data_IF_960859208381
#
_entry.id   IF_960859208381
#
_cell.length_a   1.000
_cell.length_b   1.000
_cell.length_c   1.000
_cell.angle_alpha   90.00
_cell.angle_beta   90.00
_cell.angle_gamma   90.00
#
_symmetry.space_group_name_H-M   'P 1'
#
loop_
_entity.id
_entity.type
_entity.pdbx_description
1 polymer ?
#
# COMPACT_ATOMS: atom_id res chain seq x y z
N UNK A 1 27.25 6.17 -23.92
CA UNK A 1 28.08 6.73 -22.24
C UNK A 1 26.88 7.90 -21.65
N UNK A 2 25.62 7.00 -21.18
CA UNK A 2 24.43 8.05 -20.84
C UNK A 2 25.14 8.54 -19.34
N UNK A 3 25.24 10.02 -19.45
CA UNK A 3 25.54 10.92 -18.34
C UNK A 3 24.69 10.25 -16.56
N UNK A 4 25.15 9.76 -15.63
CA UNK A 4 24.51 9.85 -14.53
C UNK A 4 23.85 11.24 -13.87
N UNK A 5 24.37 12.22 -14.77
CA UNK A 5 24.12 13.99 -14.46
C UNK A 5 22.42 13.86 -15.02
N UNK A 6 22.10 13.08 -16.31
CA UNK A 6 21.03 13.07 -17.11
C UNK A 6 19.66 12.20 -16.56
N UNK A 7 20.11 10.95 -15.71
CA UNK A 7 19.38 10.06 -15.01
C UNK A 7 18.56 11.14 -13.77
N UNK A 8 19.57 12.27 -13.06
CA UNK A 8 19.05 12.85 -12.01
C UNK A 8 18.61 13.58 -12.07
N UNK A 9 18.76 14.20 -13.57
CA UNK A 9 17.63 15.61 -13.93
C UNK A 9 16.13 15.01 -14.40
N UNK A 10 16.44 13.72 -14.74
CA UNK A 10 14.97 13.11 -14.95
C UNK A 10 14.19 12.61 -13.88
N UNK A 11 14.91 12.25 -13.24
CA UNK A 11 14.56 11.98 -11.45
C UNK A 11 13.76 13.12 -10.32
N UNK A 12 14.36 14.41 -11.12
CA UNK A 12 13.79 15.35 -10.33
C UNK A 12 12.68 16.08 -11.13
N UNK A 13 12.44 15.69 -12.36
CA UNK A 13 11.30 16.39 -13.12
C UNK A 13 9.89 15.43 -12.89
N UNK A 14 10.65 13.91 -12.68
CA UNK A 14 9.25 12.62 -12.33
C UNK A 14 8.80 13.32 -11.40
N UNK A 15 7.83 13.41 -11.20
CA UNK A 15 5.63 13.97 -10.49
C UNK A 15 6.26 13.11 -9.45
N UNK A 16 6.79 13.85 -8.13
CA UNK A 16 6.80 12.74 -6.72
C UNK A 16 5.78 12.95 -5.99
N UNK A 17 4.48 14.17 -6.55
CA UNK A 17 3.47 14.43 -6.00
C UNK A 17 2.05 13.29 -6.04
N UNK A 18 0.98 13.27 -5.25
CA UNK A 18 -0.45 12.63 -5.32
C UNK A 18 -0.10 12.56 -7.39
N UNK A 19 -1.29 11.27 -6.87
CA UNK A 19 -1.68 11.04 -8.75
C UNK A 19 -2.97 11.96 -8.91
N UNK A 20 -3.15 12.68 -9.70
CA UNK A 20 -4.37 13.71 -10.04
C UNK A 20 -5.02 12.95 -11.28
N UNK A 21 -6.53 13.37 -10.88
CA UNK A 21 -7.46 12.70 -12.04
C UNK A 21 -7.28 12.88 -13.05
N UNK A 22 -6.02 13.85 -13.88
CA UNK A 22 -5.96 13.61 -15.34
C UNK A 22 -4.73 13.13 -15.47
N UNK A 23 -4.39 12.76 -14.58
CA UNK A 23 -2.92 11.28 -14.76
C UNK A 23 -3.68 10.13 -14.48
N UNK A 24 -4.22 10.07 -14.01
CA UNK A 24 -5.24 8.79 -13.88
C UNK A 24 -5.96 8.41 -15.17
N UNK A 25 -6.72 9.95 -15.59
CA UNK A 25 -7.31 9.57 -16.45
C UNK A 25 -6.51 8.73 -18.15
N UNK A 26 -5.25 9.05 -18.02
CA UNK A 26 -4.40 9.15 -19.22
C UNK A 26 -3.49 8.03 -18.50
N UNK A 27 -3.62 7.15 -17.86
CA UNK A 27 -3.14 5.83 -17.18
C UNK A 27 -4.65 5.01 -18.02
N UNK A 28 -5.58 5.27 -17.72
CA UNK A 28 -6.84 4.20 -18.08
C UNK A 28 -6.82 4.29 -19.58
N UNK A 29 -6.64 5.34 -20.55
CA UNK A 29 -7.15 5.31 -21.68
C UNK A 29 -6.39 4.51 -22.10
N UNK A 30 -4.77 4.76 -22.09
CA UNK A 30 -3.72 4.29 -22.60
C UNK A 30 -3.98 2.80 -22.32
N UNK A 31 -4.08 1.79 -20.80
CA UNK A 31 -4.26 0.91 -20.71
C UNK A 31 -5.58 -0.18 -21.13
N UNK A 32 -6.13 0.87 -21.80
CA UNK A 32 -7.42 0.45 -22.25
C UNK A 32 -7.39 0.05 -23.55
N UNK A 33 -6.51 1.12 -24.05
CA UNK A 33 -6.42 1.10 -25.67
C UNK A 33 -5.06 -0.06 -26.18
N UNK A 34 -4.29 -0.30 -25.34
CA UNK A 34 -3.16 -0.59 -25.81
C UNK A 34 -2.92 -1.89 -24.51
N UNK A 35 -3.44 -2.15 -23.80
CA UNK A 35 -3.23 -3.30 -22.70
C UNK A 35 -1.55 -2.90 -21.55
N UNK A 36 -1.90 -3.47 -20.56
CA UNK A 36 -0.86 -3.41 -19.27
C UNK A 36 0.52 -3.12 -19.85
N UNK A 37 0.75 -4.31 -21.27
CA UNK A 37 2.18 -4.04 -21.88
C UNK A 37 3.24 -4.35 -20.22
N UNK A 38 4.71 -3.34 -21.02
CA UNK A 38 5.69 -2.64 -20.14
C UNK A 38 5.26 -1.41 -19.45
N UNK A 39 5.38 -1.64 -18.74
CA UNK A 39 5.01 0.07 -17.71
C UNK A 39 6.04 1.31 -18.19
N UNK A 40 7.20 0.47 -18.22
CA UNK A 40 8.09 1.58 -18.96
C UNK A 40 7.54 2.67 -20.58
N UNK A 41 6.98 1.49 -21.15
CA UNK A 41 6.49 2.07 -22.33
C UNK A 41 5.34 2.91 -22.32
N UNK A 42 4.28 2.23 -21.30
CA UNK A 42 3.38 3.15 -20.58
C UNK A 42 3.50 4.21 -20.32
N UNK A 43 4.10 4.87 -19.73
CA UNK A 43 4.31 5.81 -19.10
C UNK A 43 4.76 7.09 -19.62
N UNK A 44 5.95 6.49 -20.81
CA UNK A 44 6.24 7.12 -21.80
C UNK A 44 5.04 7.40 -22.96
N UNK A 45 4.39 6.54 -23.18
CA UNK A 45 3.46 6.58 -24.31
C UNK A 45 2.11 7.25 -23.98
N UNK A 46 1.67 6.92 -22.62
CA UNK A 46 0.57 7.87 -22.23
C UNK A 46 1.13 9.35 -21.90
N UNK A 47 2.13 9.36 -22.05
CA UNK A 47 2.74 11.19 -21.63
C UNK A 47 2.55 11.74 -20.61
N UNK A 48 2.54 10.53 -19.37
CA UNK A 48 2.87 11.23 -17.75
C UNK A 48 4.34 11.29 -17.95
N UNK A 49 4.09 12.19 -16.93
CA UNK A 49 5.71 12.33 -16.04
C UNK A 49 5.66 11.44 -14.80
N UNK A 50 5.56 10.40 -15.06
CA UNK A 50 6.10 8.94 -14.01
C UNK A 50 6.68 8.32 -14.45
N UNK A 51 7.61 7.51 -13.60
CA UNK A 51 8.16 6.35 -13.99
C UNK A 51 7.16 4.95 -14.14
N UNK A 52 7.63 3.89 -14.83
CA UNK A 52 6.48 2.88 -15.19
C UNK A 52 6.18 2.07 -14.04
N UNK A 53 7.46 2.04 -12.84
CA UNK A 53 7.01 1.38 -11.87
C UNK A 53 6.15 2.45 -10.39
N UNK A 54 6.13 3.73 -11.29
CA UNK A 54 4.76 4.53 -10.38
C UNK A 54 3.23 4.21 -11.26
N UNK A 55 3.15 3.61 -12.45
CA UNK A 55 2.30 3.81 -13.18
C UNK A 55 1.88 2.20 -12.73
N UNK A 56 2.80 1.62 -13.05
CA UNK A 56 2.18 -0.04 -12.41
C UNK A 56 1.32 -0.23 -10.97
N UNK A 57 2.09 0.99 -10.14
CA UNK A 57 1.61 0.66 -8.66
C UNK A 57 0.43 1.46 -8.73
N UNK A 58 0.27 2.49 -9.39
CA UNK A 58 -1.45 2.83 -9.72
C UNK A 58 -1.86 2.52 -9.93
N UNK A 59 -1.91 2.01 -11.27
CA UNK A 59 -2.65 0.92 -11.50
C UNK A 59 -3.33 -0.16 -10.96
N UNK A 60 -1.98 -0.87 -10.45
CA UNK A 60 -2.76 -2.27 -9.63
C UNK A 60 -3.50 -2.20 -8.89
N UNK A 61 -3.21 -1.01 -8.10
CA UNK A 61 -3.75 -0.61 -6.62
C UNK A 61 -4.87 0.20 -6.43
N UNK A 62 -5.17 1.01 -7.52
CA UNK A 62 -6.00 2.11 -7.44
C UNK A 62 -7.40 1.86 -8.69
N UNK A 63 -6.79 1.71 -9.89
CA UNK A 63 -7.24 2.32 -11.08
C UNK A 63 -8.27 0.96 -11.80
N UNK A 64 -7.50 -0.52 -11.79
CA UNK A 64 -7.89 -1.29 -12.30
C UNK A 64 -9.20 -1.85 -11.76
N UNK A 65 -10.14 -2.60 -13.29
CA UNK A 65 -11.48 -2.39 -12.76
C UNK A 65 -11.96 -3.54 -11.70
N UNK A 66 -11.15 -4.58 -11.49
CA UNK A 66 -11.53 -5.64 -10.85
C UNK A 66 -11.15 -5.02 -8.94
N UNK A 67 -10.64 -3.92 -8.84
CA UNK A 67 -10.02 -3.76 -7.52
C UNK A 67 -11.46 -3.24 -6.80
N UNK A 68 -12.01 -4.49 -5.76
CA UNK A 68 -12.73 -3.55 -5.02
C UNK A 68 -12.99 -2.37 -4.11
N UNK A 69 -13.58 -1.33 -3.89
CA UNK A 69 -13.12 0.06 -3.58
C UNK A 69 -14.62 -0.10 -2.20
N UNK A 70 -13.82 0.16 -1.32
CA UNK A 70 -14.77 -0.38 0.12
C UNK A 70 -13.74 -0.43 1.81
N UNK A 71 -14.41 -0.40 2.88
CA UNK A 71 -13.52 -1.48 4.13
C UNK A 71 -13.81 -2.79 3.67
N UNK A 72 -13.19 -3.49 4.42
CA UNK A 72 -12.99 -5.25 4.22
C UNK A 72 -13.70 -5.18 5.55
N UNK A 73 -14.40 -6.20 4.85
CA UNK A 73 -15.53 -6.81 4.98
C UNK A 73 -15.67 -7.43 6.34
N UNK A 74 -16.37 -7.93 7.43
CA UNK A 74 -16.08 -8.39 7.97
C UNK A 74 -15.70 -10.60 8.03
N UNK A 75 -16.33 -11.01 6.63
CA UNK A 75 -16.26 -12.26 6.20
C UNK A 75 -14.54 -12.19 5.92
N UNK A 76 -14.08 -10.92 4.97
CA UNK A 76 -13.08 -10.84 5.11
C UNK A 76 -11.83 -11.08 5.97
N UNK A 77 -12.38 -9.58 7.14
CA UNK A 77 -11.47 -9.48 8.43
C UNK A 77 -11.41 -11.34 8.72
N UNK A 78 -12.28 -11.94 8.95
CA UNK A 78 -12.00 -13.53 9.48
C UNK A 78 -11.12 -14.24 8.67
N UNK A 79 -11.05 -14.08 7.24
CA UNK A 79 -10.52 -14.72 6.05
C UNK A 79 -8.80 -14.67 6.27
N UNK A 80 -8.21 -12.92 6.49
CA UNK A 80 -7.12 -12.30 6.50
C UNK A 80 -6.67 -12.76 8.33
N UNK A 81 -7.10 -12.87 9.28
CA UNK A 81 -6.72 -13.43 10.42
C UNK A 81 -6.60 -15.11 10.03
N UNK A 82 -7.45 -15.88 9.80
CA UNK A 82 -6.98 -17.28 9.46
C UNK A 82 -5.63 -17.60 8.24
N UNK A 83 -5.75 -16.40 7.43
CA UNK A 83 -4.43 -17.16 6.42
C UNK A 83 -3.11 -16.14 6.85
N UNK A 84 -3.50 -15.02 7.58
CA UNK A 84 -1.75 -14.60 8.76
C UNK A 84 -1.54 -15.39 9.73
N UNK A 85 -2.22 -16.21 10.23
CA UNK A 85 -2.14 -16.89 11.06
C UNK A 85 -1.38 -18.12 10.52
N UNK A 86 -2.00 -18.26 9.57
CA UNK A 86 -1.25 -19.43 8.99
C UNK A 86 -0.21 -19.49 8.12
N UNK A 87 0.58 -18.65 7.58
CA UNK A 87 1.28 -17.88 6.50
C UNK A 87 2.34 -16.49 7.04
N UNK A 88 1.72 -15.82 8.08
CA UNK A 88 2.17 -14.54 8.84
C UNK A 88 2.04 -13.32 7.61
N UNK A 89 3.21 -12.95 7.74
CA UNK A 89 2.98 -11.31 7.01
C UNK A 89 2.62 -11.97 5.11
N UNK A 90 2.78 -12.60 4.76
CA UNK A 90 2.44 -12.98 3.15
C UNK A 90 1.78 -12.07 2.87
N UNK A 91 1.60 -11.19 2.19
CA UNK A 91 0.25 -10.13 1.84
C UNK A 91 0.32 -10.90 0.41
N UNK A 92 0.86 -10.59 -0.32
CA UNK A 92 0.57 -10.82 -1.62
C UNK A 92 -0.24 -12.55 -2.00
N UNK A 93 0.63 -13.30 -0.91
CA UNK A 93 -0.06 -14.78 -1.03
C UNK A 93 -1.53 -14.42 -0.08
N UNK A 94 -1.29 -13.95 0.63
CA UNK A 94 -3.00 -13.65 1.59
C UNK A 94 -3.80 -13.30 0.12
N UNK A 95 -3.76 -11.92 -0.40
CA UNK A 95 -4.43 -11.32 -1.59
C UNK A 95 -4.97 -12.27 -2.38
N UNK A 96 -4.16 -13.47 -2.71
CA UNK A 96 -4.41 -14.84 -3.76
C UNK A 96 -6.09 -15.24 -3.34
N UNK A 97 -6.46 -15.40 -1.94
CA UNK A 97 -7.84 -15.90 -1.65
C UNK A 97 -8.60 -14.63 -1.45
N UNK A 98 -8.39 -13.38 -1.86
CA UNK A 98 -9.51 -12.04 -1.41
C UNK A 98 -9.62 -11.24 -2.75
N UNK A 99 -10.74 -12.11 -3.49
CA UNK A 99 -11.04 -11.50 -5.00
C UNK A 99 -11.39 -9.71 -4.92
N UNK A 100 -10.73 -9.24 -5.56
CA UNK A 100 -10.34 -7.93 -5.61
C UNK A 100 -9.77 -7.05 -4.90
N UNK A 101 -9.12 -7.53 -3.55
CA UNK A 101 -7.84 -7.07 -2.72
C UNK A 101 -6.86 -7.11 -2.72
N UNK A 102 -6.35 -6.35 -2.77
CA UNK A 102 -4.91 -6.10 -3.16
C UNK A 102 -3.86 -6.18 -1.62
N UNK A 103 -2.90 -6.49 -1.47
CA UNK A 103 -1.78 -6.73 -0.91
C UNK A 103 -1.89 -5.73 0.00
N UNK A 104 -1.83 -4.54 -0.50
CA UNK A 104 -1.32 -2.98 0.44
C UNK A 104 -3.09 -2.76 1.24
N UNK A 105 -3.73 -3.45 0.62
CA UNK A 105 -5.58 -3.05 1.26
C UNK A 105 -5.16 -3.85 2.73
N UNK A 106 -4.91 -5.02 2.48
CA UNK A 106 -4.91 -6.06 3.61
C UNK A 106 -3.90 -5.30 4.60
N UNK A 107 -2.61 -5.41 4.09
CA UNK A 107 -1.50 -4.97 4.87
C UNK A 107 -1.97 -3.78 5.85
N UNK A 108 -2.11 -2.35 4.91
CA UNK A 108 -3.08 -1.06 5.64
C UNK A 108 -4.12 -1.44 6.41
N UNK A 109 -4.89 -2.60 6.37
CA UNK A 109 -6.06 -3.23 7.67
C UNK A 109 -4.92 -3.94 8.60
N UNK A 110 -4.52 -4.46 8.12
CA UNK A 110 -3.44 -5.26 9.66
C UNK A 110 -2.30 -4.08 10.66
N UNK A 111 -2.30 -2.96 9.72
CA UNK A 111 -1.11 -2.30 10.22
C UNK A 111 -1.68 -1.56 11.61
N UNK A 112 -3.16 -1.02 11.73
CA UNK A 112 -4.11 0.04 12.53
C UNK A 112 -3.83 -1.25 14.19
N UNK A 113 -4.05 -2.60 13.84
CA UNK A 113 -4.19 -3.36 14.77
C UNK A 113 -3.00 -3.59 15.65
N UNK A 114 -1.94 -3.00 15.07
CA UNK A 114 -0.43 -2.43 16.12
C UNK A 114 -0.10 -1.18 16.24
N UNK A 115 -0.71 -0.72 15.98
CA UNK A 115 -0.56 0.83 16.24
C UNK A 115 -1.34 1.41 17.62
N UNK A 116 -2.31 0.77 17.84
CA UNK A 116 -3.13 0.75 19.34
C UNK A 116 -2.16 -0.44 20.65
N UNK A 117 -1.81 -1.44 19.52
CA UNK A 117 -0.63 -2.32 21.07
C UNK A 117 0.19 -1.82 21.77
N UNK A 118 1.04 -0.93 20.95
CA UNK A 118 2.01 -0.37 21.36
C UNK A 118 1.73 1.26 22.36
N UNK A 119 0.43 1.57 22.30
CA UNK A 119 0.19 2.76 23.02
C UNK A 119 -0.39 2.19 24.97
N UNK A 120 -0.74 0.80 25.13
CA UNK A 120 -1.07 0.17 26.30
C UNK A 120 -0.16 -0.22 26.95
N UNK A 121 1.23 -0.37 26.67
CA UNK A 121 2.34 -1.47 27.28
C UNK A 121 3.28 -0.23 27.69
N UNK A 122 3.14 1.13 28.37
CA UNK A 122 3.89 1.82 29.37
C UNK A 122 3.19 2.51 30.00
N UNK A 123 2.60 1.50 31.12
CA UNK A 123 2.14 2.54 32.52
C UNK A 123 2.15 1.20 33.06
N UNK A 124 3.43 0.52 33.74
CA UNK A 124 3.25 -0.09 35.10
C UNK A 124 4.25 -0.43 35.75
N UNK A 125 5.00 0.47 36.46
CA UNK A 125 5.92 0.07 37.49
C UNK A 125 5.27 0.37 38.52
N UNK A 126 4.83 -0.47 39.27
CA UNK A 126 4.45 -0.59 40.35
C UNK A 126 6.09 -0.14 41.59
N UNK A 127 5.34 0.67 42.49
CA UNK A 127 6.51 0.70 43.67
C UNK A 127 5.71 0.43 44.85
N UNK A 128 5.74 -0.77 45.46
CA UNK A 128 5.09 -1.38 47.25
C UNK A 128 6.42 -0.18 47.39
N UNK A 129 5.35 0.59 48.87
CA UNK A 129 6.16 0.94 50.26
C UNK A 129 5.04 0.62 51.13
N UNK A 130 5.27 -0.73 51.86
CA UNK A 130 5.24 -0.75 53.22
C UNK A 130 6.23 0.19 54.31
N UNK A 131 5.21 0.72 54.81
CA UNK A 131 5.82 1.07 56.34
C UNK A 131 4.51 1.74 57.04
N UNK A 132 4.23 0.50 58.36
CA UNK A 132 3.80 0.55 59.82
C UNK A 132 3.71 1.92 60.59
N UNK A 133 2.96 2.07 61.53
CA UNK A 133 2.68 2.87 62.61
C UNK A 133 1.88 4.32 62.77
N UNK A 134 0.68 4.08 63.22
CA UNK A 134 0.46 4.12 64.88
C UNK A 134 1.32 5.18 65.78
N UNK A 135 0.45 6.90 65.98
CA UNK A 135 0.07 6.94 66.71
C UNK A 135 -0.48 8.25 66.14
#
# INVERSE_FOLDING_TARGET
MTSAAQKIADEVILGRGPWTIEEDAALINYVSDNGEGTWNSVARCSGLKRTGKSCRLRWMNYLRPDIHRGNITPEEQLLILELQCRWGNRWSKIAQYLPGRTDNEIKNYWGPERKCRNKLGSSTAMSTASNSRIS
#
